data_IF_372115893179
#
_entry.id   IF_372115893179
#
_cell.length_a   1.000
_cell.length_b   1.000
_cell.length_c   1.000
_cell.angle_alpha   90.00
_cell.angle_beta   90.00
_cell.angle_gamma   90.00
#
_symmetry.space_group_name_H-M   'P 1'
#
loop_
_entity.id
_entity.type
_entity.pdbx_description
1 polymer ?
#
# COMPACT_ATOMS: atom_id res chain seq x y z
N UNK A 1 41.18 -54.91 23.69
CA UNK A 1 40.36 -54.95 22.78
C UNK A 1 39.36 -53.15 22.83
N UNK A 2 39.66 -52.33 22.26
CA UNK A 2 39.08 -51.12 21.93
C UNK A 2 37.54 -50.83 21.40
N UNK A 3 36.84 -50.03 22.09
CA UNK A 3 35.42 -49.95 21.33
C UNK A 3 35.34 -48.58 22.26
N UNK A 4 35.98 -47.68 21.70
CA UNK A 4 35.63 -45.92 21.81
C UNK A 4 34.45 -45.52 20.39
N UNK A 5 33.31 -45.94 21.07
CA UNK A 5 32.21 -45.30 20.38
C UNK A 5 32.55 -43.49 19.42
N UNK A 6 32.64 -43.68 18.39
CA UNK A 6 33.17 -42.22 17.82
C UNK A 6 31.54 -41.66 17.75
N UNK A 7 31.57 -40.66 18.72
CA UNK A 7 30.51 -39.38 18.61
C UNK A 7 30.28 -39.09 17.70
N UNK A 8 29.79 -39.08 16.41
CA UNK A 8 29.71 -37.80 15.17
C UNK A 8 28.78 -37.57 15.45
N UNK A 9 29.09 -36.36 16.30
CA UNK A 9 28.19 -34.80 16.43
C UNK A 9 28.14 -33.84 14.94
N UNK A 10 27.22 -34.76 14.15
CA UNK A 10 27.05 -33.64 12.81
C UNK A 10 26.41 -32.69 13.54
N UNK A 11 27.48 -30.97 13.29
CA UNK A 11 27.05 -29.80 13.54
C UNK A 11 26.24 -29.35 12.48
N UNK A 12 25.04 -29.88 12.64
CA UNK A 12 24.46 -29.12 11.11
C UNK A 12 24.34 -27.74 11.26
N UNK A 13 25.35 -27.08 11.06
CA UNK A 13 25.46 -25.58 11.33
C UNK A 13 24.07 -25.32 10.07
N UNK A 14 23.30 -25.16 10.34
CA UNK A 14 22.08 -24.15 10.09
C UNK A 14 22.21 -22.73 9.48
N UNK A 15 22.87 -22.38 8.70
CA UNK A 15 22.62 -21.43 8.01
C UNK A 15 21.57 -20.82 7.35
N UNK A 16 20.65 -20.65 8.66
CA UNK A 16 19.77 -19.45 8.83
C UNK A 16 20.15 -18.16 8.25
N UNK A 17 20.19 -18.12 6.57
CA UNK A 17 20.44 -17.30 5.95
C UNK A 17 19.05 -16.70 5.98
N UNK A 18 19.25 -15.35 6.87
CA UNK A 18 17.75 -14.75 7.22
C UNK A 18 18.08 -13.76 6.14
N UNK A 19 17.06 -14.16 5.20
CA UNK A 19 16.70 -13.45 3.79
C UNK A 19 16.47 -11.79 4.27
N UNK A 20 17.66 -10.85 4.06
CA UNK A 20 17.86 -9.88 3.90
C UNK A 20 17.23 -8.89 3.25
N UNK A 21 16.23 -8.30 3.69
CA UNK A 21 15.42 -7.41 3.26
C UNK A 21 16.06 -6.40 2.80
N UNK A 22 16.35 -5.67 1.64
CA UNK A 22 16.41 -4.16 1.06
C UNK A 22 15.15 -3.27 0.65
N UNK A 23 15.61 -2.19 0.68
CA UNK A 23 14.74 -1.30 0.93
C UNK A 23 15.42 0.36 -0.10
N UNK A 24 14.99 0.10 -1.43
CA UNK A 24 15.49 1.59 -1.84
C UNK A 24 14.56 2.91 -2.01
N UNK A 25 15.00 3.57 -1.69
CA UNK A 25 13.76 4.86 -1.55
C UNK A 25 14.57 5.92 -2.98
N UNK A 26 13.50 6.40 -3.65
CA UNK A 26 14.01 7.07 -5.01
C UNK A 26 13.20 8.58 -4.43
N UNK A 27 14.21 9.72 -4.54
CA UNK A 27 13.89 10.74 -4.10
C UNK A 27 13.04 12.05 -4.97
N UNK A 28 13.10 12.79 -4.52
CA UNK A 28 11.97 14.03 -5.56
C UNK A 28 13.21 14.90 -6.36
N UNK A 29 14.65 14.61 -5.69
CA UNK A 29 15.76 15.35 -6.35
C UNK A 29 16.33 14.18 -7.58
N UNK A 30 15.83 13.17 -7.58
CA UNK A 30 16.43 12.47 -8.49
C UNK A 30 17.48 11.31 -7.83
N UNK A 31 17.70 11.37 -6.77
CA UNK A 31 18.64 10.52 -6.34
C UNK A 31 18.05 9.47 -5.74
N UNK A 32 18.15 8.60 -5.08
CA UNK A 32 18.18 7.08 -4.55
C UNK A 32 19.09 6.52 -3.10
N UNK A 33 18.85 6.04 -2.30
CA UNK A 33 19.17 5.61 -1.06
C UNK A 33 19.20 4.31 -0.96
N UNK A 34 19.93 2.88 -0.90
CA UNK A 34 19.15 1.56 -0.83
C UNK A 34 20.23 1.51 0.81
N UNK A 35 19.24 0.38 1.09
CA UNK A 35 19.59 0.39 3.06
C UNK A 35 18.22 -0.85 3.76
N UNK A 36 18.71 -0.97 4.95
CA UNK A 36 17.47 -1.76 5.68
C UNK A 36 16.78 -0.38 6.27
N UNK A 37 15.23 -0.29 6.07
CA UNK A 37 14.69 0.92 6.39
C UNK A 37 13.86 0.06 7.62
N UNK A 38 13.84 0.99 8.43
CA UNK A 38 12.50 0.54 9.36
C UNK A 38 11.28 1.93 9.16
N UNK A 39 10.26 1.83 8.74
CA UNK A 39 8.99 3.00 8.39
C UNK A 39 8.74 3.04 10.00
N UNK A 40 8.10 4.28 10.37
CA UNK A 40 7.44 4.48 11.24
C UNK A 40 6.59 5.44 11.55
N UNK A 41 5.33 5.87 12.10
CA UNK A 41 4.69 7.01 11.95
C UNK A 41 4.81 7.56 12.97
N UNK A 42 5.26 8.56 12.64
CA UNK A 42 5.62 9.78 14.21
C UNK A 42 3.96 10.29 14.52
N UNK A 43 3.02 9.63 14.38
CA UNK A 43 1.93 10.24 15.21
C UNK A 43 0.72 8.85 15.04
N UNK A 44 0.67 8.71 16.02
CA UNK A 44 -0.45 7.35 16.30
C UNK A 44 -1.69 7.19 15.75
N UNK A 45 -2.16 8.49 15.58
CA UNK A 45 -3.64 9.08 15.26
C UNK A 45 -4.07 8.70 13.70
N UNK A 46 -2.91 9.47 12.99
CA UNK A 46 -2.80 9.97 11.53
C UNK A 46 -1.72 9.57 11.16
N UNK A 47 -1.62 8.62 10.34
CA UNK A 47 -0.34 7.54 10.09
C UNK A 47 -0.08 7.38 8.92
N UNK A 48 -0.47 8.48 7.87
CA UNK A 48 0.10 9.00 6.60
C UNK A 48 0.68 9.60 6.18
N UNK A 49 0.28 10.80 6.21
CA UNK A 49 1.33 11.98 6.21
C UNK A 49 2.78 12.28 7.00
N UNK A 50 2.70 11.10 7.91
CA UNK A 50 3.63 11.44 9.22
C UNK A 50 5.09 9.82 8.73
N UNK A 51 4.94 9.44 7.98
CA UNK A 51 5.78 8.51 7.61
C UNK A 51 6.95 8.52 7.54
N UNK A 52 8.20 7.39 8.10
CA UNK A 52 9.40 8.34 8.43
C UNK A 52 10.38 6.92 8.26
N UNK A 53 10.96 6.80 7.22
CA UNK A 53 11.86 5.83 6.58
C UNK A 53 13.06 5.93 7.44
N UNK A 54 13.24 5.26 8.25
CA UNK A 54 14.65 5.18 9.33
C UNK A 54 15.84 4.30 8.71
N UNK A 55 16.93 4.51 8.47
CA UNK A 55 17.52 4.03 8.22
C UNK A 55 18.26 3.23 9.15
N UNK A 56 18.31 1.66 9.33
CA UNK A 56 18.80 0.65 10.72
C UNK A 56 20.86 0.90 10.90
N UNK A 57 21.20 1.16 9.62
CA UNK A 57 22.79 1.49 9.99
C UNK A 57 23.23 2.58 9.92
N UNK A 58 22.65 3.56 9.13
CA UNK A 58 23.02 5.00 9.43
C UNK A 58 22.21 5.87 10.22
N UNK A 59 21.35 5.52 10.79
CA UNK A 59 20.30 5.93 11.62
C UNK A 59 19.87 7.63 11.09
N UNK A 60 19.74 7.50 9.96
CA UNK A 60 19.27 8.71 8.87
C UNK A 60 17.47 8.48 8.77
N UNK A 61 16.67 9.35 8.42
CA UNK A 61 15.35 9.56 8.61
C UNK A 61 14.95 10.24 7.48
N UNK A 62 14.01 9.62 6.74
CA UNK A 62 13.71 10.36 5.54
C UNK A 62 11.87 10.55 5.50
N UNK A 63 11.51 11.62 4.99
CA UNK A 63 9.71 11.66 5.38
C UNK A 63 9.25 11.25 3.66
N UNK A 64 8.12 10.94 4.35
CA UNK A 64 7.53 10.39 2.98
C UNK A 64 7.37 11.42 2.11
N UNK A 65 7.26 12.71 2.14
CA UNK A 65 7.23 13.20 1.58
C UNK A 65 8.63 13.68 0.88
N UNK A 66 9.51 13.50 1.17
CA UNK A 66 10.58 13.78 0.24
C UNK A 66 11.21 12.43 -1.02
N UNK A 67 9.76 11.60 -0.74
CA UNK A 67 10.14 10.35 -1.52
C UNK A 67 9.27 10.15 -2.75
N UNK A 68 9.72 9.72 -3.93
CA UNK A 68 8.57 9.27 -5.02
C UNK A 68 8.78 7.97 -4.84
N UNK A 69 8.94 6.87 -5.17
CA UNK A 69 9.12 5.95 -4.79
C UNK A 69 9.80 4.89 -4.00
N UNK A 70 9.07 3.80 -4.23
CA UNK A 70 9.69 2.63 -2.94
C UNK A 70 9.28 1.24 -3.81
N UNK A 71 10.78 0.63 -3.87
CA UNK A 71 11.22 -0.57 -3.56
C UNK A 71 11.72 -1.29 -2.66
N UNK A 72 11.03 -2.22 -2.77
CA UNK A 72 11.61 -3.39 -1.17
C UNK A 72 11.85 -4.61 -1.94
N UNK A 73 13.22 -5.09 -1.78
CA UNK A 73 13.49 -6.32 -2.37
C UNK A 73 13.58 -7.53 -1.11
N UNK A 74 13.12 -8.49 -1.74
CA UNK A 74 13.17 -10.06 -0.61
C UNK A 74 13.62 -11.17 -1.53
N UNK A 75 14.83 -11.55 -0.88
CA UNK A 75 15.68 -12.74 -1.77
C UNK A 75 15.37 -12.31 -3.93
N UNK A 76 14.97 -12.96 -4.15
CA UNK A 76 14.49 -13.00 -5.83
C UNK A 76 13.23 -12.23 -5.80
N UNK A 77 12.35 -11.71 -5.13
CA UNK A 77 11.09 -10.99 -5.16
C UNK A 77 11.46 -9.30 -5.17
N UNK A 78 10.66 -8.14 -5.78
CA UNK A 78 10.20 -6.94 -5.80
C UNK A 78 9.41 -6.47 -5.89
N UNK A 79 9.06 -5.36 -4.87
CA UNK A 79 7.73 -5.24 -4.45
C UNK A 79 8.06 -3.21 -4.85
N UNK A 80 7.23 -3.22 -5.48
CA UNK A 80 7.22 -1.17 -5.84
C UNK A 80 5.95 -1.03 -5.64
N UNK A 81 6.29 0.23 -4.94
CA UNK A 81 5.28 1.62 -4.52
C UNK A 81 5.38 2.86 -5.07
N UNK A 82 4.17 3.85 -5.22
CA UNK A 82 4.28 5.15 -5.68
C UNK A 82 4.07 5.30 -4.18
N UNK A 83 4.47 6.72 -3.66
CA UNK A 83 4.30 7.66 -3.18
C UNK A 83 2.66 8.74 -3.84
N UNK A 84 1.65 8.20 -2.98
CA UNK A 84 0.62 9.03 -3.66
C UNK A 84 0.08 9.82 -2.67
N UNK A 85 -0.21 11.35 -3.65
CA UNK A 85 -1.36 12.14 -2.61
C UNK A 85 -2.88 11.67 -2.95
N UNK A 86 -3.66 11.16 -1.25
CA UNK A 86 -4.69 11.06 -1.33
C UNK A 86 -5.64 11.83 -0.33
N UNK A 87 -6.86 11.52 -0.94
CA UNK A 87 -7.74 12.12 -0.02
C UNK A 87 -9.10 11.02 0.94
N UNK A 88 -9.44 10.83 2.35
CA UNK A 88 -10.55 9.71 2.66
C UNK A 88 -11.91 10.18 1.76
N UNK A 89 -12.14 11.80 2.08
CA UNK A 89 -13.03 12.15 1.42
C UNK A 89 -13.46 13.07 0.13
N UNK A 90 -14.19 13.32 -0.79
CA UNK A 90 -14.10 14.43 -1.55
C UNK A 90 -13.80 15.35 -1.20
N UNK A 91 -14.54 15.84 -0.51
CA UNK A 91 -14.71 17.07 0.67
C UNK A 91 -13.62 17.76 1.57
N UNK A 92 -12.88 16.84 1.82
CA UNK A 92 -11.47 16.81 2.51
C UNK A 92 -10.48 18.02 1.74
N UNK A 93 -10.58 18.84 3.59
CA UNK A 93 -10.09 20.17 2.85
C UNK A 93 -7.94 20.03 2.91
N UNK A 94 -7.84 18.89 3.77
CA UNK A 94 -6.26 17.89 3.82
C UNK A 94 -6.11 16.81 2.48
N UNK A 95 -5.13 17.05 2.12
CA UNK A 95 -4.69 15.63 0.97
C UNK A 95 -3.16 15.26 2.34
N UNK A 96 -2.88 14.01 2.32
CA UNK A 96 -2.33 12.76 2.85
C UNK A 96 -1.61 12.23 1.70
N UNK A 97 -0.02 12.06 2.30
CA UNK A 97 0.85 11.01 1.30
C UNK A 97 0.47 9.56 1.74
N UNK A 98 0.58 8.99 0.72
CA UNK A 98 0.29 7.67 1.30
C UNK A 98 1.43 6.60 0.19
N UNK A 99 1.62 5.54 1.08
CA UNK A 99 2.81 4.59 -0.07
C UNK A 99 1.39 3.26 -0.74
N UNK A 100 1.29 3.88 -1.69
CA UNK A 100 0.38 2.98 -2.65
C UNK A 100 1.06 1.65 -3.67
N UNK A 101 0.51 0.27 -3.69
CA UNK A 101 0.68 -0.45 -4.33
C UNK A 101 -0.36 -0.32 -5.32
N UNK A 102 0.03 -0.26 -6.90
CA UNK A 102 -0.44 -0.22 -8.01
C UNK A 102 -1.27 -1.30 -8.27
N UNK A 103 -2.48 -1.72 -8.18
CA UNK A 103 -3.35 -2.82 -7.98
C UNK A 103 -3.77 -3.23 -9.00
N UNK A 104 -4.24 -1.53 -10.17
CA UNK A 104 -4.61 -1.89 -11.17
C UNK A 104 -4.65 -0.53 -11.75
N UNK A 105 -4.09 -0.85 -13.55
CA UNK A 105 -3.52 0.41 -14.24
C UNK A 105 -3.93 0.56 -15.16
N UNK A 106 -4.73 1.41 -15.58
CA UNK A 106 -6.11 1.98 -17.49
C UNK A 106 -5.70 3.13 -17.54
N UNK A 107 -5.93 3.38 -18.94
CA UNK A 107 -5.73 5.01 -19.25
C UNK A 107 -7.00 5.52 -18.78
N UNK A 108 -8.01 5.35 -17.97
CA UNK A 108 -8.93 6.42 -17.51
C UNK A 108 -8.62 6.19 -16.57
N UNK A 109 -8.11 5.14 -15.72
CA UNK A 109 -8.22 5.16 -13.88
C UNK A 109 -7.04 3.85 -13.29
N UNK A 110 -6.41 4.77 -12.37
CA UNK A 110 -5.75 3.75 -11.57
C UNK A 110 -6.22 2.75 -10.18
N UNK A 111 -5.92 1.95 -9.60
CA UNK A 111 -6.48 1.51 -8.65
C UNK A 111 -5.32 1.21 -7.49
N UNK A 112 -5.14 1.68 -6.44
CA UNK A 112 -3.86 1.34 -5.52
C UNK A 112 -4.42 0.40 -3.51
N UNK A 113 -3.70 -0.13 -3.74
CA UNK A 113 -3.77 -0.67 -2.34
C UNK A 113 -2.82 -0.18 -1.48
N UNK A 114 -3.02 0.57 0.07
CA UNK A 114 -2.54 1.22 0.87
C UNK A 114 -1.99 0.13 1.68
N UNK A 115 -0.21 0.00 1.34
CA UNK A 115 1.23 -0.72 2.27
C UNK A 115 0.99 -0.59 3.84
N UNK A 116 0.11 0.68 4.16
CA UNK A 116 0.65 0.76 5.49
C UNK A 116 -0.24 0.29 6.93
N UNK A 117 -0.45 -0.81 6.53
CA UNK A 117 -0.76 -1.52 8.20
C UNK A 117 0.75 -2.05 9.00
N UNK A 118 1.01 -0.94 9.56
CA UNK A 118 2.14 -1.11 10.76
C UNK A 118 1.60 -2.31 11.39
N UNK A 119 2.50 -3.44 11.31
CA UNK A 119 2.54 -4.29 12.07
C UNK A 119 3.22 -3.90 13.38
N UNK A 120 3.30 -3.90 14.48
CA UNK A 120 4.05 -4.03 15.83
C UNK A 120 5.35 -4.09 15.70
N UNK A 121 6.09 -5.20 14.64
CA UNK A 121 7.44 -5.14 14.58
C UNK A 121 7.88 -4.12 13.94
N UNK A 122 7.45 -3.45 12.72
CA UNK A 122 8.05 -2.28 12.05
C UNK A 122 8.31 -2.83 10.82
N UNK A 123 8.09 -4.28 10.95
CA UNK A 123 8.30 -4.50 9.04
C UNK A 123 7.05 -4.34 8.19
N UNK A 124 7.15 -4.16 7.61
CA UNK A 124 6.35 -3.94 5.99
C UNK A 124 5.76 -5.01 5.89
N UNK A 125 5.19 -5.81 6.17
CA UNK A 125 4.14 -6.74 6.06
C UNK A 125 3.76 -7.09 4.24
N UNK A 126 3.77 -7.71 3.73
CA UNK A 126 3.16 -8.12 2.44
C UNK A 126 1.95 -8.64 3.30
N UNK A 127 0.69 -7.93 2.65
CA UNK A 127 -0.52 -8.22 3.05
C UNK A 127 -1.09 -9.95 2.23
N UNK A 128 -1.21 -10.56 3.35
CA UNK A 128 -2.23 -11.46 3.08
C UNK A 128 -3.70 -11.77 4.25
N UNK A 129 -4.49 -10.63 3.54
CA UNK A 129 -5.27 -10.34 3.90
C UNK A 129 -6.38 -10.14 3.30
N UNK A 130 -7.78 -10.79 3.42
CA UNK A 130 -9.07 -10.88 2.77
C UNK A 130 -9.54 -9.81 2.12
N UNK A 131 -9.65 -9.76 0.50
CA UNK A 131 -10.09 -9.01 -0.90
C UNK A 131 -10.86 -8.11 -0.57
N UNK A 132 -11.91 -8.17 0.67
CA UNK A 132 -12.94 -6.84 0.76
C UNK A 132 -12.92 -5.96 1.83
N UNK A 133 -11.65 -6.04 2.52
CA UNK A 133 -11.55 -5.29 3.90
C UNK A 133 -9.77 -4.14 3.76
N UNK A 134 -10.01 -3.87 2.42
CA UNK A 134 -8.67 -2.90 2.16
C UNK A 134 -9.15 -1.73 2.36
N UNK A 135 -7.68 -0.60 2.63
CA UNK A 135 -8.00 0.66 2.28
C UNK A 135 -7.58 0.54 0.89
N UNK A 136 -8.68 0.80 0.10
CA UNK A 136 -7.93 0.96 -1.12
C UNK A 136 -8.29 2.55 -1.79
N UNK A 137 -7.43 2.91 -2.73
CA UNK A 137 -7.80 4.53 -3.60
C UNK A 137 -7.95 4.34 -4.78
N UNK A 138 -8.55 4.80 -5.17
CA UNK A 138 -8.93 5.63 -6.71
C UNK A 138 -8.07 6.74 -7.45
N UNK A 139 -7.63 6.52 -8.69
CA UNK A 139 -7.23 7.92 -9.34
C UNK A 139 -7.57 8.29 -10.57
N UNK A 140 -8.57 8.62 -11.13
CA UNK A 140 -8.41 8.90 -12.84
C UNK A 140 -7.28 9.17 -13.24
N UNK A 141 -7.28 9.12 -14.78
CA UNK A 141 -5.74 9.53 -15.06
C UNK A 141 -5.09 11.10 -14.98
N UNK A 142 -6.80 11.75 -15.16
CA UNK A 142 -6.90 13.06 -15.06
C UNK A 142 -6.84 13.99 -13.35
N UNK A 143 -6.54 13.61 -12.70
CA UNK A 143 -6.67 13.85 -11.32
C UNK A 143 -5.42 13.78 -10.87
N UNK A 144 -5.01 14.81 -10.02
CA UNK A 144 -3.53 14.55 -8.89
C UNK A 144 -3.45 13.42 -7.93
N UNK A 145 -4.87 13.61 -7.40
CA UNK A 145 -5.34 12.85 -5.87
C UNK A 145 -6.09 11.94 -6.33
N UNK A 146 -5.84 10.67 -5.52
CA UNK A 146 -6.60 9.20 -5.33
C UNK A 146 -7.46 9.63 -4.15
N UNK A 147 -8.93 8.86 -4.33
CA UNK A 147 -10.40 8.83 -3.08
C UNK A 147 -10.24 7.54 -2.57
N UNK A 148 -10.16 7.39 -1.48
CA UNK A 148 -10.62 6.09 -0.68
C UNK A 148 -11.68 5.69 -1.44
N UNK A 149 -12.20 4.31 -2.01
CA UNK A 149 -13.27 4.11 -2.37
C UNK A 149 -13.23 2.45 -1.59
N UNK A 150 -13.02 2.44 -0.28
CA UNK A 150 -12.40 1.38 -0.17
C UNK A 150 -13.01 1.30 1.72
N UNK A 151 -12.63 0.17 2.15
CA UNK A 151 -12.74 0.17 3.71
C UNK A 151 -11.71 1.62 4.54
N UNK A 152 -12.10 2.28 5.42
CA UNK A 152 -10.85 3.59 6.03
C UNK A 152 -11.01 2.96 7.92
N UNK A 153 -9.75 2.41 7.95
CA UNK A 153 -9.34 2.28 8.77
C UNK A 153 -9.60 2.91 9.95
N UNK A 154 -10.11 2.39 10.89
CA UNK A 154 -11.19 3.21 12.31
C UNK A 154 -12.15 3.58 11.77
N UNK A 155 -12.80 4.24 10.73
CA UNK A 155 -13.97 4.61 10.35
C UNK A 155 -14.79 3.49 9.51
N UNK A 156 -14.20 2.11 9.23
CA UNK A 156 -15.39 1.36 8.35
C UNK A 156 -15.75 1.14 7.68
N UNK A 157 -16.64 0.50 7.01
CA UNK A 157 -17.27 0.52 5.76
C UNK A 157 -18.32 1.64 5.31
N UNK A 158 -18.62 2.68 6.45
CA UNK A 158 -19.58 3.64 6.64
C UNK A 158 -19.08 4.85 5.45
N UNK A 159 -20.10 5.15 4.62
CA UNK A 159 -19.77 6.19 3.91
C UNK A 159 -19.63 5.27 2.31
N UNK A 160 -19.32 4.53 2.11
CA UNK A 160 -18.71 4.11 1.02
C UNK A 160 -19.31 4.10 -0.33
N UNK A 161 -20.81 4.09 -0.60
CA UNK A 161 -22.14 4.19 -1.33
C UNK A 161 -21.73 5.33 -1.53
N UNK A 162 -21.63 6.33 -0.11
CA UNK A 162 -21.60 8.28 -0.76
C UNK A 162 -20.54 8.75 -1.57
N UNK A 163 -19.10 8.22 -1.26
CA UNK A 163 -18.12 8.39 -2.09
C UNK A 163 -17.89 7.68 -3.30
N UNK A 164 -19.00 6.67 -3.54
CA UNK A 164 -18.67 6.20 -4.76
C UNK A 164 -19.57 7.27 -5.71
N UNK A 165 -21.11 7.69 -5.07
CA UNK A 165 -21.68 8.82 -5.53
C UNK A 165 -20.79 10.20 -6.05
N UNK A 166 -19.90 10.31 -4.96
CA UNK A 166 -19.42 12.06 -5.22
C UNK A 166 -18.07 11.58 -6.45
N UNK A 167 -17.39 10.36 -6.41
CA UNK A 167 -16.32 10.08 -7.03
C UNK A 167 -16.82 9.67 -8.67
N UNK A 168 -17.86 9.18 -9.06
CA UNK A 168 -18.32 8.00 -9.84
C UNK A 168 -19.19 8.87 -10.65
N UNK A 169 -19.40 10.61 -10.09
CA UNK A 169 -20.96 11.21 -10.71
C UNK A 169 -20.86 11.62 -11.58
N UNK A 170 -20.10 11.03 -12.68
CA UNK A 170 -19.75 10.96 -14.04
C UNK A 170 -20.24 10.00 -14.89
N UNK A 171 -20.51 9.12 -14.08
CA UNK A 171 -21.16 7.57 -14.41
C UNK A 171 -22.00 6.89 -13.82
N UNK A 172 -23.70 7.40 -14.31
CA UNK A 172 -24.67 7.39 -12.92
C UNK A 172 -25.08 5.65 -13.08
N UNK A 173 -24.48 5.50 -14.13
CA UNK A 173 -25.15 3.88 -14.27
C UNK A 173 -24.34 2.90 -13.31
N UNK A 174 -23.11 3.01 -13.04
CA UNK A 174 -22.06 2.55 -12.23
C UNK A 174 -22.74 2.53 -10.46
N UNK A 175 -22.97 4.32 -10.40
CA UNK A 175 -23.33 4.28 -9.01
C UNK A 175 -24.76 3.76 -8.65
N UNK A 176 -25.94 3.42 -9.59
CA UNK A 176 -26.49 2.84 -9.79
C UNK A 176 -26.63 1.48 -9.34
N UNK A 177 -25.71 0.81 -9.99
CA UNK A 177 -25.57 -0.65 -9.53
C UNK A 177 -24.69 -1.00 -8.59
N UNK A 178 -23.69 -0.26 -7.63
CA UNK A 178 -23.49 0.12 -6.40
C UNK A 178 -24.51 0.19 -5.20
N UNK A 179 -25.52 1.07 -5.61
CA UNK A 179 -26.23 1.65 -4.62
C UNK A 179 -27.70 0.59 -4.67
N UNK A 180 -28.15 -0.12 -5.27
CA UNK A 180 -28.72 -1.31 -5.64
C UNK A 180 -28.18 -3.05 -5.34
N UNK A 181 -26.88 -2.56 -5.15
CA UNK A 181 -25.79 -3.76 -4.98
C UNK A 181 -25.52 -4.83 -5.96
N UNK A 182 -25.87 -4.64 -7.19
CA UNK A 182 -25.46 -5.47 -8.32
C UNK A 182 -24.12 -5.40 -8.35
N UNK A 183 -23.43 -4.66 -7.82
CA UNK A 183 -21.93 -4.63 -7.87
C UNK A 183 -21.74 -3.71 -6.46
N UNK A 184 -21.22 -5.31 -5.58
CA UNK A 184 -20.85 -5.20 -4.16
C UNK A 184 -19.73 -3.71 -3.82
N UNK A 185 -20.66 -3.20 -3.08
CA UNK A 185 -19.62 -1.70 -2.58
C UNK A 185 -18.12 -1.91 -2.20
N UNK A 186 -17.75 -3.17 -1.63
CA UNK A 186 -16.46 -3.53 -0.97
C UNK A 186 -15.73 -4.18 -2.12
N UNK A 187 -16.49 -4.66 -3.09
CA UNK A 187 -15.68 -4.56 -4.79
C UNK A 187 -14.76 -4.00 -5.69
N UNK A 188 -13.90 -3.06 -4.65
CA UNK A 188 -13.42 -1.68 -5.67
C UNK A 188 -12.98 -2.22 -7.38
N UNK A 189 -12.40 -3.43 -7.14
CA UNK A 189 -12.11 -3.94 -8.39
C UNK A 189 -12.99 -3.74 -9.79
N UNK A 190 -13.51 -4.35 -9.36
CA UNK A 190 -15.33 -4.27 -10.09
C UNK A 190 -15.88 -3.16 -10.52
N UNK A 191 -15.73 -2.24 -9.08
CA UNK A 191 -16.47 -0.72 -9.89
C UNK A 191 -15.49 -0.25 -10.98
N UNK A 192 -14.16 -0.24 -10.61
CA UNK A 192 -13.15 0.47 -11.54
C UNK A 192 -12.89 -0.32 -12.99
N UNK A 193 -13.29 -1.28 -12.88
CA UNK A 193 -13.06 -2.50 -14.46
C UNK A 193 -14.19 -1.68 -14.70
N UNK A 194 -15.94 -1.70 -14.52
CA UNK A 194 -17.00 -1.28 -14.72
C UNK A 194 -16.72 0.20 -15.68
N UNK A 195 -15.95 0.71 -14.85
CA UNK A 195 -15.89 2.44 -15.06
C UNK A 195 -15.11 2.18 -16.21
N UNK A 196 -14.12 1.76 -16.23
CA UNK A 196 -13.26 1.69 -17.55
C UNK A 196 -13.69 1.05 -19.09
N UNK A 197 -14.57 -0.15 -18.67
CA UNK A 197 -15.32 -0.68 -19.57
C UNK A 197 -16.51 0.14 -20.10
N UNK A 198 -17.60 0.44 -19.27
CA UNK A 198 -18.77 1.24 -19.63
C UNK A 198 -18.88 2.68 -19.17
N UNK A 199 -17.96 3.40 -19.05
CA UNK A 199 -18.19 4.86 -18.64
C UNK A 199 -17.21 5.35 -19.94
N UNK A 200 -17.93 6.30 -20.32
CA UNK A 200 -16.76 7.43 -21.35
C UNK A 200 -15.95 8.29 -20.81
N UNK A 201 -14.92 8.69 -21.47
CA UNK A 201 -13.29 9.87 -20.94
C UNK A 201 -14.18 11.61 -20.91
#
# INVERSE_FOLDING_TARGET
>A
MNKTFLSLTFLFVINSFFAQQTTTLFFKDGTSKTGTYKIKSRNLIDMSSNLVFFNKKTNESYLIDTITDVVISRDTEKEYYEVIDVKKNFDDKKTEKKLGFLAYSSPKVNMYYIAETIHSGGAIGVFTMNYGYKETYIKKSKDAIAYNMGYIYGAGERGIKKRVRDYFYDCPKLVELVDNDNIDKHNTFQMVKYYEENCAE
#
